data_IF_722251546129
#
_entry.id   IF_722251546129
#
_cell.length_a   1.000
_cell.length_b   1.000
_cell.length_c   1.000
_cell.angle_alpha   90.00
_cell.angle_beta   90.00
_cell.angle_gamma   90.00
#
_symmetry.space_group_name_H-M   'P 1'
#
loop_
_entity.id
_entity.type
_entity.pdbx_description
1 polymer ?
#
# COMPACT_ATOMS: atom_id res chain seq x y z
N UNK A 1 8.37 10.94 7.28
CA UNK A 1 8.20 9.96 7.31
C UNK A 1 7.94 9.75 6.20
N UNK A 2 6.64 10.18 5.95
CA UNK A 2 5.50 8.81 4.84
C UNK A 2 6.67 9.53 3.24
N UNK A 3 7.49 10.16 3.52
CA UNK A 3 7.96 10.57 1.95
C UNK A 3 8.62 8.86 1.07
N UNK A 4 9.38 8.50 2.69
CA UNK A 4 10.15 7.14 2.13
C UNK A 4 9.26 5.86 2.15
N UNK A 5 7.68 5.55 2.74
CA UNK A 5 6.61 4.89 2.41
C UNK A 5 6.36 5.15 1.38
N UNK A 6 6.13 6.61 0.85
CA UNK A 6 5.55 6.92 -0.56
C UNK A 6 6.54 6.71 -1.50
N UNK A 7 7.80 6.94 -1.80
CA UNK A 7 8.68 6.39 -3.07
C UNK A 7 8.81 5.06 -2.52
N UNK A 8 8.78 4.30 -1.96
CA UNK A 8 8.57 2.59 -2.12
C UNK A 8 7.43 2.18 -2.85
N UNK A 9 6.30 2.83 -2.19
CA UNK A 9 4.83 2.18 -2.89
C UNK A 9 4.56 2.48 -4.17
N UNK A 10 5.33 3.66 -4.78
CA UNK A 10 5.22 4.13 -5.88
C UNK A 10 5.90 3.55 -6.97
N UNK A 11 7.07 2.97 -6.22
CA UNK A 11 7.99 1.78 -6.93
C UNK A 11 7.69 0.66 -6.72
N UNK A 12 6.90 0.30 -6.59
CA UNK A 12 5.89 -1.10 -6.28
C UNK A 12 4.78 -1.09 -7.11
N UNK A 13 4.47 -0.13 -7.96
CA UNK A 13 3.08 -0.59 -8.61
C UNK A 13 3.07 -2.02 -9.48
N UNK A 14 2.18 -2.31 -9.88
CA UNK A 14 2.31 -4.07 -10.10
C UNK A 14 2.68 -5.26 -9.04
N UNK A 15 3.44 -4.48 -7.81
CA UNK A 15 4.24 -5.28 -7.01
C UNK A 15 2.93 -6.36 -5.76
N UNK A 16 3.36 -7.42 -5.50
CA UNK A 16 2.65 -7.77 -4.16
C UNK A 16 3.56 -6.99 -3.21
N UNK A 17 2.44 -6.47 -1.90
CA UNK A 17 3.28 -5.89 -0.71
C UNK A 17 2.14 -6.27 0.38
N UNK A 18 2.46 -6.20 1.15
CA UNK A 18 2.02 -6.67 2.64
C UNK A 18 2.16 -5.17 3.34
N UNK A 19 0.65 -4.41 3.63
CA UNK A 19 0.61 -3.05 4.22
C UNK A 19 0.63 -3.25 5.37
N UNK A 20 0.61 -2.27 6.23
CA UNK A 20 0.50 -2.33 7.50
C UNK A 20 -0.26 -0.99 7.97
N UNK A 21 -1.30 -0.94 8.87
CA UNK A 21 -2.04 0.56 8.78
C UNK A 21 -1.46 1.26 10.31
N UNK A 22 -1.49 2.19 10.36
CA UNK A 22 -1.19 2.49 11.84
C UNK A 22 -2.32 2.28 13.12
N UNK A 23 -3.61 2.03 12.76
CA UNK A 23 -4.37 0.84 13.35
C UNK A 23 -4.34 -0.27 13.82
N UNK A 24 -2.77 -1.15 13.22
CA UNK A 24 -2.51 -2.44 13.27
C UNK A 24 -3.51 -3.40 12.30
N UNK A 25 -4.46 -2.47 11.09
CA UNK A 25 -4.61 -3.81 10.59
C UNK A 25 -3.20 -3.35 9.53
N UNK A 26 -3.70 -4.93 8.92
CA UNK A 26 -2.68 -5.12 7.58
C UNK A 26 -3.66 -5.73 6.53
N UNK A 27 -2.80 -5.23 5.43
CA UNK A 27 -3.56 -5.91 3.93
C UNK A 27 -2.64 -6.53 3.12
N UNK A 28 -2.57 -7.90 2.46
CA UNK A 28 -1.89 -7.84 1.84
C UNK A 28 -2.31 -7.71 -0.06
N UNK A 29 -1.76 -7.21 -1.10
CA UNK A 29 -2.14 -7.23 -2.02
C UNK A 29 -1.30 -6.78 -3.23
N UNK A 30 -1.59 -6.17 -4.56
CA UNK A 30 -1.06 -5.67 -5.14
C UNK A 30 -1.38 -4.39 -5.79
N UNK A 31 -0.24 -3.61 -5.69
CA UNK A 31 -0.51 -2.31 -5.97
C UNK A 31 -0.79 -1.78 -7.15
N UNK A 32 -1.86 -1.27 -7.45
CA UNK A 32 -2.24 -0.90 -8.53
C UNK A 32 -2.10 0.97 -9.29
N UNK A 33 -2.14 1.27 -8.08
CA UNK A 33 -1.79 2.87 -8.50
C UNK A 33 -1.61 3.68 -7.40
N UNK A 34 -0.83 5.34 -7.53
CA UNK A 34 -0.72 6.02 -6.64
C UNK A 34 -0.79 7.19 -7.87
N UNK A 35 -0.77 8.10 -6.17
CA UNK A 35 -1.15 9.72 -6.73
C UNK A 35 -0.42 10.59 -5.72
N UNK A 36 -0.37 11.67 -5.69
CA UNK A 36 0.75 12.27 -4.51
C UNK A 36 -0.05 12.26 -2.98
N UNK A 37 -1.53 11.86 -2.67
CA UNK A 37 -2.22 11.42 -1.29
C UNK A 37 -2.08 10.17 -1.01
N UNK A 38 -2.74 9.84 -1.92
CA UNK A 38 -3.23 8.22 -1.90
C UNK A 38 -2.86 7.19 -2.77
N UNK A 39 -2.54 5.72 -2.49
CA UNK A 39 -2.33 4.70 -3.32
C UNK A 39 -3.60 3.64 -3.10
N UNK A 40 -3.72 3.24 -4.40
CA UNK A 40 -4.48 1.89 -4.85
C UNK A 40 -4.32 0.42 -4.51
N UNK A 41 -4.75 -0.58 -3.91
CA UNK A 41 -4.10 -2.18 -3.59
C UNK A 41 -5.32 -2.56 -4.04
N UNK A 42 -5.15 -3.64 -4.73
CA UNK A 42 -5.97 -4.69 -5.31
C UNK A 42 -5.84 -5.59 -3.98
N UNK A 43 -6.86 -5.88 -2.74
CA UNK A 43 -6.86 -6.44 -1.70
C UNK A 43 -7.40 -7.93 -2.63
N UNK A 44 -6.35 -8.93 -1.85
CA UNK A 44 -6.78 -10.05 -2.21
C UNK A 44 -7.56 -10.94 -0.97
N UNK A 45 -7.11 -10.22 -0.04
CA UNK A 45 -8.48 -10.95 1.09
C UNK A 45 -9.78 -11.15 0.64
N UNK A 46 -10.30 -9.69 -0.12
CA UNK A 46 -11.40 -9.45 -0.56
C UNK A 46 -11.86 -9.27 -1.79
N UNK A 47 -10.90 -9.61 -2.75
CA UNK A 47 -10.72 -9.43 -4.01
C UNK A 47 -11.14 -8.34 -3.97
N UNK A 48 -10.82 -7.21 -3.77
CA UNK A 48 -11.79 -5.58 -4.11
C UNK A 48 -10.12 -4.66 -3.77
N UNK A 49 -10.74 -3.66 -4.71
CA UNK A 49 -9.87 -2.14 -4.52
C UNK A 49 -10.55 -1.80 -3.61
N UNK A 50 -8.84 -1.07 -2.77
CA UNK A 50 -8.90 -0.21 -1.10
C UNK A 50 -7.81 0.70 -1.63
N UNK A 51 -8.43 2.09 -1.50
CA UNK A 51 -7.49 3.42 -1.70
C UNK A 51 -7.00 3.90 -0.41
N UNK A 52 -5.82 4.50 0.39
CA UNK A 52 -5.48 4.41 1.45
C UNK A 52 -4.52 6.04 0.96
N UNK A 53 -4.74 6.34 2.58
CA UNK A 53 -3.81 7.51 2.44
C UNK A 53 -2.67 7.14 2.34
N UNK A 54 -1.30 8.13 2.00
CA UNK A 54 -0.02 7.39 2.71
C UNK A 54 0.34 7.56 3.91
N UNK A 55 -0.48 8.59 4.42
CA UNK A 55 -0.45 8.75 5.84
C UNK A 55 -0.44 7.74 6.65
N UNK A 56 -1.60 6.86 6.85
CA UNK A 56 -2.19 6.07 6.66
C UNK A 56 -1.42 5.03 7.40
N UNK A 57 0.01 4.63 6.45
CA UNK A 57 0.64 3.40 6.85
C UNK A 57 1.67 3.56 7.43
N UNK A 58 1.95 2.28 8.54
CA UNK A 58 2.93 2.52 9.63
C UNK A 58 4.25 1.64 8.74
N UNK A 59 3.96 0.66 8.12
CA UNK A 59 5.11 -0.32 7.62
C UNK A 59 4.76 -0.83 5.85
N UNK A 60 5.82 -0.73 5.36
CA UNK A 60 5.41 -1.98 4.04
C UNK A 60 6.33 -2.77 3.48
N UNK A 61 6.13 -3.70 3.68
CA UNK A 61 6.87 -5.35 2.74
C UNK A 61 6.49 -5.47 1.67
N UNK A 62 7.80 -5.19 0.59
CA UNK A 62 7.89 -6.05 -0.74
C UNK A 62 7.71 -7.13 -0.91
N UNK A 63 6.80 -7.90 -1.42
CA UNK A 63 7.28 -9.09 -1.17
C UNK A 63 8.07 -9.67 -2.74
N UNK A 64 7.48 -9.15 -3.46
CA UNK A 64 8.41 -9.67 -4.49
C UNK A 64 9.44 -8.29 -5.50
#
# INVERSE_FOLDING_TARGET
>A
MSELIKKRISESIGKVVLVFLKNNFRFEGKITGADKLYFEILDFRTNSYKIFAFGEIKEIEVRE
#
